data_IF_856905223015
#
_entry.id   IF_856905223015
#
_cell.length_a   1.000
_cell.length_b   1.000
_cell.length_c   1.000
_cell.angle_alpha   90.00
_cell.angle_beta   90.00
_cell.angle_gamma   90.00
#
_symmetry.space_group_name_H-M   'P 1'
#
loop_
_entity.id
_entity.type
_entity.pdbx_description
1 polymer ?
#
# COMPACT_ATOMS: atom_id res chain seq x y z
N UNK A 1 -9.23 -26.20 -17.71
CA UNK A 1 -8.63 -25.75 -17.80
C UNK A 1 -7.84 -25.37 -17.42
N UNK A 2 -8.28 -25.27 -17.12
CA UNK A 2 -7.32 -24.81 -16.95
C UNK A 2 -7.13 -24.60 -16.61
N UNK A 3 -6.70 -24.23 -16.40
CA UNK A 3 -6.22 -23.52 -15.96
C UNK A 3 -5.57 -22.84 -15.16
N UNK A 4 -5.60 -22.83 -14.92
CA UNK A 4 -5.24 -22.22 -14.26
C UNK A 4 -4.89 -22.08 -13.65
N UNK A 5 -4.55 -21.81 -13.29
CA UNK A 5 -4.42 -21.05 -12.74
C UNK A 5 -3.39 -20.86 -12.20
N UNK A 6 -3.44 -20.59 -12.54
CA UNK A 6 -2.15 -19.77 -12.18
C UNK A 6 -2.73 -18.99 -11.61
N UNK A 7 -2.30 -18.33 -11.37
CA UNK A 7 -2.27 -18.10 -10.37
C UNK A 7 -2.14 -17.59 -9.45
N UNK A 8 -1.76 -17.85 -9.41
CA UNK A 8 -1.47 -18.49 -8.27
C UNK A 8 -0.33 -17.62 -8.18
N UNK A 9 -0.23 -16.06 -8.22
CA UNK A 9 0.82 -15.73 -7.83
C UNK A 9 1.52 -15.98 -7.12
N UNK A 10 2.42 -16.06 -6.88
CA UNK A 10 2.86 -16.54 -5.26
C UNK A 10 3.02 -15.10 -4.50
N UNK A 11 3.79 -14.26 -4.32
CA UNK A 11 3.60 -13.38 -3.71
C UNK A 11 3.48 -11.74 -4.58
N UNK A 12 3.31 -10.73 -4.17
CA UNK A 12 2.80 -9.88 -4.99
C UNK A 12 3.99 -9.37 -5.82
N UNK A 13 4.51 -8.53 -6.24
CA UNK A 13 6.11 -7.94 -6.56
C UNK A 13 5.67 -6.55 -5.81
N UNK A 14 6.90 -5.65 -6.04
CA UNK A 14 6.98 -4.13 -5.65
C UNK A 14 5.67 -3.79 -5.79
N UNK A 15 5.36 -3.89 -7.37
CA UNK A 15 4.45 -3.09 -7.57
C UNK A 15 2.85 -3.10 -6.89
N UNK A 16 2.85 -4.45 -6.69
CA UNK A 16 1.88 -5.13 -6.15
C UNK A 16 1.43 -4.46 -4.67
N UNK A 17 3.19 -4.22 -4.05
CA UNK A 17 3.16 -3.92 -2.93
C UNK A 17 2.85 -2.16 -2.53
N UNK A 18 3.67 -1.67 -3.48
CA UNK A 18 3.20 -0.11 -3.84
C UNK A 18 1.44 0.18 -3.72
N UNK A 19 0.91 -0.46 -4.56
CA UNK A 19 -1.02 -0.65 -4.47
C UNK A 19 -1.21 -1.06 -3.11
N UNK A 20 -1.16 -1.59 -2.35
CA UNK A 20 -1.41 -1.77 -1.14
C UNK A 20 -1.25 -0.97 -0.63
N UNK A 21 -0.35 -0.48 -0.26
CA UNK A 21 0.16 0.61 0.51
C UNK A 21 -0.69 1.94 0.16
N UNK A 22 -0.64 2.42 -1.32
CA UNK A 22 -1.43 3.02 -1.38
C UNK A 22 -3.31 3.08 -1.05
N UNK A 23 -3.88 1.79 -1.62
CA UNK A 23 -4.93 1.60 -1.06
C UNK A 23 -5.27 1.68 0.74
N UNK A 24 -4.05 0.76 1.25
CA UNK A 24 -3.98 1.06 2.28
C UNK A 24 -4.22 2.61 3.21
N UNK A 25 -3.53 3.77 2.36
CA UNK A 25 -3.44 5.05 2.72
C UNK A 25 -4.87 5.21 2.11
N UNK A 26 -5.39 5.21 1.39
CA UNK A 26 -7.11 5.90 0.68
C UNK A 26 -8.04 4.82 2.20
N UNK A 27 -7.95 4.32 2.30
CA UNK A 27 -8.93 3.51 3.14
C UNK A 27 -9.10 4.17 4.60
N UNK A 28 -7.91 4.49 5.05
CA UNK A 28 -7.44 5.09 6.30
C UNK A 28 -8.22 6.73 6.09
N UNK A 29 -8.27 7.43 5.29
CA UNK A 29 -9.42 7.91 5.18
C UNK A 29 -10.46 8.57 4.93
N UNK A 30 -10.96 7.18 4.26
CA UNK A 30 -12.21 7.14 3.70
C UNK A 30 -13.46 7.84 4.13
N UNK A 31 -13.57 7.47 5.83
CA UNK A 31 -15.09 8.17 6.68
C UNK A 31 -14.62 9.39 7.38
N UNK A 32 -13.46 9.98 6.94
CA UNK A 32 -12.93 10.99 7.84
C UNK A 32 -12.86 12.40 6.81
N UNK A 33 -13.13 13.35 7.73
CA UNK A 33 -13.85 14.87 7.72
C UNK A 33 -12.86 15.83 8.33
N UNK A 34 -12.66 16.94 8.20
CA UNK A 34 -12.53 18.05 8.90
C UNK A 34 -11.16 17.82 9.73
N UNK A 35 -10.91 17.90 10.79
CA UNK A 35 -9.43 18.16 11.45
C UNK A 35 -9.13 16.90 11.35
N UNK A 36 -10.07 15.65 11.83
CA UNK A 36 -10.00 14.28 11.35
C UNK A 36 -9.12 13.76 10.40
N UNK A 37 -9.71 14.47 9.46
CA UNK A 37 -9.16 14.08 8.12
C UNK A 37 -7.65 14.64 7.84
N UNK A 38 -7.75 15.84 8.43
CA UNK A 38 -6.26 16.46 8.26
C UNK A 38 -5.05 15.46 9.09
N UNK A 39 -5.74 15.51 10.74
CA UNK A 39 -4.31 14.70 11.18
C UNK A 39 -4.39 13.30 11.05
N UNK A 40 -5.57 12.71 10.27
CA UNK A 40 -5.18 11.27 9.48
C UNK A 40 -4.30 11.12 8.44
N UNK A 41 -4.74 11.74 7.35
CA UNK A 41 -3.81 12.27 6.39
C UNK A 41 -1.97 12.70 6.62
N UNK A 42 -1.88 12.96 7.52
CA UNK A 42 -1.05 13.67 7.48
C UNK A 42 0.14 12.21 8.23
N UNK A 43 -0.46 11.97 9.01
CA UNK A 43 -0.18 10.56 9.75
C UNK A 43 0.10 9.37 8.67
N UNK A 44 -0.99 9.43 8.04
CA UNK A 44 -1.17 7.93 6.81
C UNK A 44 -0.36 8.43 6.00
N UNK A 45 -0.47 9.77 5.47
CA UNK A 45 1.09 9.73 4.46
C UNK A 45 2.88 9.33 5.11
N UNK A 46 2.84 10.00 6.10
CA UNK A 46 4.30 9.58 6.50
C UNK A 46 4.36 8.09 6.57
N UNK A 47 3.05 7.05 6.74
CA UNK A 47 3.56 5.94 6.95
C UNK A 47 3.65 5.29 5.24
N UNK A 48 3.18 6.32 5.04
CA UNK A 48 3.02 5.75 3.09
C UNK A 48 4.38 5.59 2.69
N UNK A 49 5.04 7.03 2.84
CA UNK A 49 5.94 7.66 2.35
C UNK A 49 7.07 6.54 2.79
N UNK A 50 7.21 6.84 4.48
CA UNK A 50 7.90 4.75 4.94
C UNK A 50 7.60 3.70 3.93
N UNK A 51 6.90 3.14 3.55
CA UNK A 51 6.26 1.82 3.40
C UNK A 51 7.27 1.77 2.16
N UNK A 52 7.18 3.42 1.06
CA UNK A 52 7.17 2.98 -0.25
C UNK A 52 9.07 3.29 -0.30
N UNK A 53 9.60 3.77 0.52
CA UNK A 53 11.09 4.07 0.51
C UNK A 53 11.54 2.56 1.00
N UNK A 54 10.86 2.04 2.03
CA UNK A 54 11.70 0.91 2.07
C UNK A 54 11.00 -0.12 0.87
N UNK A 55 9.86 -0.28 0.32
CA UNK A 55 10.11 -1.03 -1.43
C UNK A 55 11.11 -0.64 -2.20
N UNK A 56 11.24 0.86 -1.84
CA UNK A 56 11.95 1.05 -2.92
C UNK A 56 13.50 0.71 -3.05
N UNK A 57 14.11 0.33 -1.36
CA UNK A 57 15.17 -0.33 -1.66
C UNK A 57 15.15 -1.73 -1.64
N UNK A 58 14.48 -2.43 -1.38
CA UNK A 58 13.76 -3.50 -1.97
C UNK A 58 14.57 -4.64 -0.41
N UNK A 59 14.73 -5.51 -0.97
CA UNK A 59 15.05 -6.74 -0.25
C UNK A 59 16.46 -6.51 -0.03
N UNK A 60 16.74 -6.36 0.63
CA UNK A 60 18.63 -6.47 0.80
C UNK A 60 18.99 -7.19 -0.10
N UNK A 61 18.98 -8.25 -0.33
CA UNK A 61 19.86 -8.98 -0.97
C UNK A 61 20.25 -9.18 -0.32
#
# INVERSE_FOLDING_TARGET
MTASAPHQSPAPGRAGLEREAWDAYRASLRDLEGRDYEEAEHASWEHLQRTLAALAEGPAA
#
